data_IF_329174864035
#
_entry.id   IF_329174864035
#
_cell.length_a   1.000
_cell.length_b   1.000
_cell.length_c   1.000
_cell.angle_alpha   90.00
_cell.angle_beta   90.00
_cell.angle_gamma   90.00
#
_symmetry.space_group_name_H-M   'P 1'
#
loop_
_entity.id
_entity.type
_entity.pdbx_description
1 polymer ?
#
# COMPACT_ATOMS: atom_id res chain seq x y z
N UNK A 1 -5.67 -23.11 11.01
CA UNK A 1 -4.90 -21.99 10.10
C UNK A 1 -5.33 -21.01 10.47
N UNK A 2 -5.04 -19.71 10.73
CA UNK A 2 -5.96 -18.34 10.79
C UNK A 2 -4.76 -17.52 8.93
N UNK A 3 -6.58 -17.64 8.43
CA UNK A 3 -6.25 -17.19 6.76
C UNK A 3 -7.21 -15.75 6.66
N UNK A 4 -6.74 -14.84 6.81
CA UNK A 4 -6.97 -13.87 6.07
C UNK A 4 -7.38 -13.26 4.58
N UNK A 5 -8.31 -13.71 4.12
CA UNK A 5 -8.57 -13.66 2.60
C UNK A 5 -9.14 -12.13 2.12
N UNK A 6 -8.69 -11.86 0.91
CA UNK A 6 -9.34 -10.59 0.28
C UNK A 6 -10.19 -11.10 -1.15
N UNK A 7 -11.38 -10.76 -1.12
CA UNK A 7 -11.94 -11.08 -2.13
C UNK A 7 -11.74 -9.82 -3.37
N UNK A 8 -10.58 -9.50 -3.97
CA UNK A 8 -10.49 -8.21 -4.99
C UNK A 8 -11.16 -8.62 -6.29
N UNK A 9 -12.32 -8.40 -6.35
CA UNK A 9 -13.20 -8.98 -7.37
C UNK A 9 -12.84 -7.74 -8.41
N UNK A 10 -12.83 -6.94 -7.85
CA UNK A 10 -12.81 -5.19 -8.48
C UNK A 10 -11.57 -4.43 -8.27
N UNK A 11 -10.37 -5.22 -7.57
CA UNK A 11 -8.95 -4.84 -7.16
C UNK A 11 -9.30 -4.00 -5.37
N UNK A 12 -8.13 -3.79 -4.95
CA UNK A 12 -8.16 -3.14 -3.47
C UNK A 12 -6.97 -2.35 -3.60
N UNK A 13 -7.37 -1.01 -3.18
CA UNK A 13 -5.84 -0.31 -3.07
C UNK A 13 -5.56 -0.19 -1.89
N UNK A 14 -4.30 0.37 -2.15
CA UNK A 14 -3.73 0.36 -0.56
C UNK A 14 -4.38 1.16 0.70
N UNK A 15 -4.69 2.36 0.75
CA UNK A 15 -5.75 2.71 1.61
C UNK A 15 -6.97 1.78 2.42
N UNK A 16 -7.37 1.16 1.38
CA UNK A 16 -8.58 -0.01 0.87
C UNK A 16 -8.22 -1.25 2.15
N UNK A 17 -6.77 -1.38 1.44
CA UNK A 17 -6.09 -2.97 2.47
C UNK A 17 -6.01 -2.00 4.19
N UNK A 18 -5.25 -0.87 4.08
CA UNK A 18 -4.90 -0.30 5.59
C UNK A 18 -6.07 -0.07 6.38
N UNK A 19 -7.37 0.17 5.56
CA UNK A 19 -8.62 0.68 6.58
C UNK A 19 -8.73 -0.85 6.85
N UNK A 20 -9.82 -2.07 5.72
CA UNK A 20 -9.09 -3.19 6.03
C UNK A 20 -8.89 -3.93 7.38
N UNK A 21 -7.43 -3.66 7.59
CA UNK A 21 -6.85 -4.09 8.93
C UNK A 21 -7.29 -3.51 9.54
N UNK A 22 -7.43 -2.51 9.88
CA UNK A 22 -8.21 -1.45 11.38
C UNK A 22 -9.13 -2.26 11.48
N UNK A 23 -10.33 -2.38 10.66
CA UNK A 23 -11.68 -2.93 10.82
C UNK A 23 -11.32 -4.28 11.41
N UNK A 24 -10.34 -4.70 10.86
CA UNK A 24 -10.37 -6.70 11.87
C UNK A 24 -9.82 -5.94 12.81
N UNK A 25 -9.49 -4.96 13.95
CA UNK A 25 -8.96 -5.25 14.86
C UNK A 25 -7.47 -5.02 15.16
N UNK A 26 -6.58 -4.57 14.09
CA UNK A 26 -5.13 -4.05 14.25
C UNK A 26 -5.47 -2.98 14.79
N UNK A 27 -4.08 -2.18 15.99
CA UNK A 27 -4.14 -1.44 16.45
C UNK A 27 -3.40 -0.24 15.40
N UNK A 28 -4.12 0.87 15.13
CA UNK A 28 -3.66 1.93 14.37
C UNK A 28 -2.06 2.08 14.89
N UNK A 29 -1.33 2.13 15.78
CA UNK A 29 0.17 2.43 16.64
C UNK A 29 0.68 1.19 15.83
N UNK A 30 0.46 0.00 16.07
CA UNK A 30 1.83 -1.39 15.47
C UNK A 30 1.29 -0.53 13.80
N UNK A 31 0.15 -0.56 13.08
CA UNK A 31 0.54 -0.80 11.22
C UNK A 31 1.18 0.34 11.06
N UNK A 32 1.21 1.81 11.48
CA UNK A 32 2.37 2.79 11.48
C UNK A 32 3.45 3.00 12.10
N UNK A 33 3.78 1.85 13.34
CA UNK A 33 4.56 1.77 13.58
C UNK A 33 5.72 0.74 12.39
N UNK A 34 5.06 -0.61 11.64
CA UNK A 34 5.48 -1.37 10.56
C UNK A 34 5.78 -0.51 9.08
N UNK A 35 4.63 0.71 9.27
CA UNK A 35 4.90 1.24 8.12
C UNK A 35 6.04 2.03 7.88
N UNK A 36 6.55 2.57 9.22
CA UNK A 36 7.70 3.62 9.32
C UNK A 36 8.95 2.85 9.21
N UNK A 37 9.04 1.41 9.16
CA UNK A 37 10.23 1.34 8.49
C UNK A 37 10.72 0.82 6.39
N UNK A 38 9.93 1.52 6.54
CA UNK A 38 9.68 1.83 4.40
C UNK A 38 10.31 2.77 4.93
N UNK A 39 11.45 4.12 5.62
CA UNK A 39 11.74 4.79 5.96
C UNK A 39 11.21 5.84 4.52
N UNK A 40 10.01 6.31 4.45
CA UNK A 40 9.55 7.16 3.68
C UNK A 40 8.72 8.34 4.33
N UNK A 41 9.21 9.59 3.87
CA UNK A 41 8.74 10.79 4.61
C UNK A 41 7.93 11.49 4.05
N UNK A 42 6.92 12.80 4.38
CA UNK A 42 6.27 13.27 3.71
C UNK A 42 4.76 13.10 3.16
N UNK A 43 4.33 12.20 4.29
CA UNK A 43 2.78 11.81 4.40
C UNK A 43 2.65 11.63 5.61
N UNK A 44 1.06 12.14 6.26
CA UNK A 44 0.27 11.33 7.06
C UNK A 44 -0.48 10.40 6.72
N UNK A 45 -1.27 9.51 7.65
CA UNK A 45 -2.29 8.49 7.80
C UNK A 45 -3.00 8.92 8.82
N UNK A 46 -4.47 8.97 8.62
CA UNK A 46 -5.51 9.23 9.57
C UNK A 46 -6.36 8.17 9.45
N UNK A 47 -7.19 7.29 10.26
CA UNK A 47 -8.01 6.67 9.72
C UNK A 47 -9.64 7.25 10.39
N UNK A 48 -10.39 6.97 9.64
CA UNK A 48 -11.70 7.60 10.10
C UNK A 48 -12.97 6.79 9.56
N UNK A 49 -13.91 6.31 10.37
CA UNK A 49 -15.36 5.57 10.01
C UNK A 49 -16.00 6.67 8.89
N UNK A 50 -16.39 6.10 7.59
CA UNK A 50 -16.97 6.80 6.70
C UNK A 50 -18.36 5.68 6.66
N UNK A 51 -18.79 6.69 5.91
CA UNK A 51 -20.45 5.48 5.01
C UNK A 51 -20.16 5.53 3.48
N UNK A 52 -20.05 4.51 2.93
CA UNK A 52 -20.03 4.68 1.72
C UNK A 52 -21.09 3.97 1.08
N UNK A 53 -22.39 4.71 0.38
CA UNK A 53 -23.48 4.19 -0.13
C UNK A 53 -23.92 3.11 0.90
N UNK A 54 -23.93 3.62 1.90
CA UNK A 54 -24.78 2.78 2.99
C UNK A 54 -24.07 2.02 3.76
N UNK A 55 -22.93 1.94 3.59
CA UNK A 55 -22.13 0.68 4.14
C UNK A 55 -20.95 1.63 5.12
N UNK A 56 -21.03 1.43 6.47
CA UNK A 56 -20.18 1.63 7.05
C UNK A 56 -18.43 0.99 7.06
N UNK A 57 -18.02 1.44 6.57
CA UNK A 57 -16.01 1.45 6.96
C UNK A 57 -14.85 1.97 6.84
N UNK A 58 -13.96 1.56 7.20
CA UNK A 58 -12.75 2.11 8.22
C UNK A 58 -12.11 2.98 6.48
N UNK A 59 -11.68 4.14 6.86
CA UNK A 59 -11.16 4.40 5.45
C UNK A 59 -9.84 5.48 6.07
N UNK A 60 -8.53 4.51 5.41
CA UNK A 60 -7.27 5.06 5.30
C UNK A 60 -7.10 6.35 4.92
N UNK A 61 -7.18 7.73 5.29
CA UNK A 61 -6.78 8.69 4.64
C UNK A 61 -5.85 9.28 4.51
N UNK A 62 -4.76 8.81 3.62
CA UNK A 62 -3.14 9.19 2.92
C UNK A 62 -3.22 10.55 2.74
N UNK A 63 -2.70 11.64 3.71
CA UNK A 63 -2.29 13.05 2.99
C UNK A 63 -0.81 13.13 2.66
N UNK A 64 0.00 13.69 1.56
CA UNK A 64 0.50 13.67 0.95
C UNK A 64 0.56 15.58 0.50
N UNK A 65 1.92 15.92 0.59
CA UNK A 65 1.83 17.75 0.39
C UNK A 65 1.81 17.44 -1.30
N UNK A 66 1.19 18.89 -2.39
CA UNK A 66 0.75 19.03 -3.84
C UNK A 66 2.52 18.83 -4.16
N UNK A 67 2.90 18.08 -4.12
CA UNK A 67 4.30 17.98 -5.49
C UNK A 67 4.77 16.26 -4.95
N UNK A 68 4.72 15.65 -5.60
CA UNK A 68 5.75 14.84 -6.15
C UNK A 68 6.23 14.51 -7.67
N UNK A 69 7.39 14.39 -8.05
CA UNK A 69 8.18 13.58 -9.27
C UNK A 69 7.18 12.43 -9.69
N UNK A 70 7.05 11.89 -10.56
CA UNK A 70 6.52 10.18 -10.67
C UNK A 70 7.61 9.92 -10.18
N UNK A 71 7.57 8.20 -9.53
CA UNK A 71 8.70 7.22 -9.01
C UNK A 71 8.41 6.35 -10.02
N UNK A 72 9.37 5.79 -10.71
CA UNK A 72 9.43 4.57 -11.78
C UNK A 72 9.29 3.93 -10.91
N UNK A 73 9.15 2.49 -11.16
CA UNK A 73 10.25 1.09 -10.53
C UNK A 73 10.95 1.32 -9.89
N UNK A 74 12.09 1.28 -10.81
CA UNK A 74 13.45 1.81 -10.24
C UNK A 74 13.46 2.26 -8.44
N UNK A 75 12.78 3.33 -8.74
CA UNK A 75 12.85 4.33 -7.44
C UNK A 75 12.24 3.59 -6.51
N UNK A 76 11.20 2.99 -6.85
CA UNK A 76 10.57 2.36 -5.83
C UNK A 76 11.27 0.59 -5.13
N UNK A 77 11.43 -0.07 -6.12
CA UNK A 77 12.45 -0.50 -5.91
C UNK A 77 13.64 -0.69 -5.13
N UNK A 78 14.56 0.26 -5.03
CA UNK A 78 15.41 0.93 -4.36
C UNK A 78 14.91 1.10 -3.03
N UNK A 79 13.37 2.24 -2.88
CA UNK A 79 13.10 2.46 -1.66
C UNK A 79 12.61 0.82 -1.05
N UNK A 80 12.15 0.27 -1.29
CA UNK A 80 12.14 -1.57 -0.68
C UNK A 80 13.48 -1.70 -0.05
N UNK A 81 14.36 -1.84 -1.44
CA UNK A 81 15.81 -2.23 -0.63
C UNK A 81 16.14 -1.86 0.25
N UNK A 82 16.18 -0.74 0.23
CA UNK A 82 17.20 0.09 1.44
C UNK A 82 16.00 0.67 2.90
N UNK A 83 14.96 0.07 2.69
CA UNK A 83 13.80 -0.11 4.17
C UNK A 83 14.74 -1.04 5.35
N UNK A 84 13.90 -0.95 6.21
CA UNK A 84 14.13 -2.19 7.11
C UNK A 84 13.16 -2.81 7.45
N UNK A 85 12.53 -3.13 6.18
CA UNK A 85 11.68 -4.12 6.45
C UNK A 85 12.14 -5.77 6.21
N UNK A 86 11.82 -7.26 6.73
CA UNK A 86 11.97 -8.17 6.73
C UNK A 86 12.21 -8.59 5.04
N UNK A 87 13.54 -8.90 4.89
CA UNK A 87 13.91 -9.76 3.46
C UNK A 87 12.78 -10.50 2.40
N UNK A 88 12.15 -10.98 3.45
CA UNK A 88 10.56 -11.78 2.89
C UNK A 88 9.35 -10.79 2.17
N UNK A 89 9.37 -9.54 3.11
CA UNK A 89 8.48 -8.42 2.75
C UNK A 89 8.89 -8.09 1.60
N UNK A 90 10.26 -7.54 1.44
CA UNK A 90 11.22 -6.57 0.33
C UNK A 90 10.76 -8.02 -0.83
N UNK A 91 11.07 -9.13 -1.02
CA UNK A 91 11.00 -9.97 -2.06
C UNK A 91 9.82 -10.36 -2.30
N UNK A 92 8.78 -10.03 -1.48
CA UNK A 92 7.64 -10.22 -2.25
C UNK A 92 6.63 -9.10 -2.39
N UNK A 93 7.13 -8.01 -1.77
CA UNK A 93 6.72 -5.97 -2.69
C UNK A 93 7.47 -5.95 -4.01
N UNK A 94 9.02 -6.30 -3.99
CA UNK A 94 9.39 -6.31 -5.67
C UNK A 94 8.53 -6.68 -6.84
N UNK A 95 8.20 -8.07 -6.38
CA UNK A 95 7.80 -9.15 -7.14
C UNK A 95 6.28 -8.55 -7.60
N UNK A 96 5.77 -7.99 -6.20
CA UNK A 96 4.03 -7.15 -6.00
C UNK A 96 4.23 -6.24 -7.61
N UNK A 97 4.96 -5.02 -7.34
CA UNK A 97 5.74 -3.86 -7.89
C UNK A 97 5.87 -4.10 -9.56
N UNK A 98 7.11 -5.29 -9.67
CA UNK A 98 7.21 -5.66 -11.34
C UNK A 98 6.21 -6.13 -11.56
N UNK A 99 5.53 -6.90 -11.18
CA UNK A 99 4.10 -7.70 -11.90
C UNK A 99 3.27 -6.39 -12.10
N UNK A 100 3.19 -5.31 -11.80
CA UNK A 100 2.51 -4.45 -11.84
C UNK A 100 2.89 -3.37 -12.85
N UNK A 101 4.06 -3.38 -12.92
CA UNK A 101 4.94 -2.50 -14.37
C UNK A 101 4.50 -3.13 -15.01
N UNK A 102 4.68 -4.15 -15.36
CA UNK A 102 5.02 -4.91 -16.52
C UNK A 102 3.03 -5.60 -17.06
N UNK A 103 2.09 -5.04 -16.32
CA UNK A 103 1.11 -5.30 -16.66
C UNK A 103 0.67 -3.88 -16.92
N UNK A 104 1.11 -2.55 -16.75
CA UNK A 104 0.69 -1.39 -17.06
C UNK A 104 1.56 -0.89 -18.36
N UNK A 105 3.07 -1.30 -18.45
CA UNK A 105 3.91 -1.52 -19.57
C UNK A 105 2.94 -2.19 -20.68
N UNK A 106 2.20 -3.17 -20.63
CA UNK A 106 1.45 -3.81 -21.29
C UNK A 106 0.00 -2.97 -22.17
N UNK A 107 -0.12 -2.44 -21.31
CA UNK A 107 -1.96 -2.06 -21.46
C UNK A 107 -1.09 -0.34 -21.98
N UNK A 108 0.03 0.27 -21.84
CA UNK A 108 0.23 1.75 -22.05
C UNK A 108 1.18 1.12 -23.71
N UNK A 109 1.48 0.00 -23.73
CA UNK A 109 2.66 -0.40 -25.37
C UNK A 109 4.03 0.70 -25.68
N UNK A 110 4.39 0.47 -23.61
CA UNK A 110 5.60 0.76 -23.46
C UNK A 110 6.54 -0.21 -23.27
N UNK A 111 7.85 0.45 -22.95
CA UNK A 111 8.86 -0.56 -22.34
C UNK A 111 8.59 -0.61 -20.59
N UNK A 112 9.09 -1.64 -19.85
CA UNK A 112 9.21 -2.24 -18.90
C UNK A 112 10.84 -1.45 -17.94
#
# INVERSE_FOLDING_TARGET
MKTLYFDCFAGASGDMILGAMIAAGVEPRVLLGQLSLLNVHGYSIEFQTVDRSGISATYARVQVPPEHAPRYLGDILQIIHDSKLPDAVKDRAGKVFSRLAEAEARVHNEPV
#
